data_IF_078778949946
#
_entry.id   IF_078778949946
#
_cell.length_a   1.000
_cell.length_b   1.000
_cell.length_c   1.000
_cell.angle_alpha   90.00
_cell.angle_beta   90.00
_cell.angle_gamma   90.00
#
_symmetry.space_group_name_H-M   'P 1'
#
loop_
_entity.id
_entity.type
_entity.pdbx_description
1 polymer ?
#
# COMPACT_ATOMS: atom_id res chain seq x y z
N UNK A 1 0.77 10.05 1.76
CA UNK A 1 0.04 8.40 2.05
C UNK A 1 0.79 7.50 1.99
N UNK A 2 0.78 6.47 2.63
CA UNK A 2 1.81 5.32 2.42
C UNK A 2 0.86 4.15 1.52
N UNK A 3 1.28 3.26 0.85
CA UNK A 3 0.05 2.34 0.61
C UNK A 3 1.24 0.97 0.85
N UNK A 4 0.70 0.01 1.58
CA UNK A 4 1.25 -1.12 1.88
C UNK A 4 1.05 -2.36 0.78
N UNK A 5 1.21 -3.23 -0.02
CA UNK A 5 1.22 -3.88 -0.40
C UNK A 5 1.99 -5.49 0.09
N UNK A 6 0.81 -6.48 0.13
CA UNK A 6 1.82 -7.71 0.30
C UNK A 6 0.90 -8.62 -0.28
N UNK A 7 1.66 -10.14 -0.13
CA UNK A 7 1.13 -11.46 -0.53
C UNK A 7 -0.06 -12.21 0.74
N UNK A 8 -1.00 -12.66 0.55
CA UNK A 8 -1.46 -13.54 1.47
C UNK A 8 -0.85 -14.35 1.67
N UNK A 9 0.40 -15.18 0.90
CA UNK A 9 1.05 -16.14 1.32
C UNK A 9 1.99 -15.99 1.59
N UNK A 10 2.24 -14.65 1.76
CA UNK A 10 3.49 -14.61 1.86
C UNK A 10 3.64 -12.89 2.80
N UNK A 11 3.33 -12.80 4.01
CA UNK A 11 3.70 -11.32 4.49
C UNK A 11 4.80 -11.17 4.68
N UNK A 12 6.06 -11.41 4.45
CA UNK A 12 7.23 -10.93 4.12
C UNK A 12 7.24 -10.41 3.05
N UNK A 13 6.61 -10.71 2.07
CA UNK A 13 6.95 -9.99 0.51
C UNK A 13 6.14 -8.79 0.23
N UNK A 14 6.02 -7.81 2.09
CA UNK A 14 5.24 -6.52 2.03
C UNK A 14 6.19 -5.11 1.28
N UNK A 15 5.38 -4.04 0.88
CA UNK A 15 6.25 -3.47 -0.06
C UNK A 15 5.17 -2.32 0.57
N UNK A 16 5.94 -1.07 0.84
CA UNK A 16 5.19 0.28 1.06
C UNK A 16 5.67 0.95 0.32
N UNK A 17 4.87 1.64 -0.54
CA UNK A 17 5.10 2.56 -1.24
C UNK A 17 4.30 3.67 -0.62
N UNK A 18 5.32 4.91 -0.76
CA UNK A 18 4.99 6.77 -0.06
C UNK A 18 4.48 7.10 -1.94
N UNK A 19 2.83 7.89 -1.60
CA UNK A 19 2.17 8.16 -2.69
C UNK A 19 1.77 9.68 -1.93
N UNK A 20 2.05 10.68 -2.96
CA UNK A 20 1.96 12.44 -2.43
C UNK A 20 0.70 12.64 -2.54
N UNK A 21 -0.25 13.00 -2.05
CA UNK A 21 -1.97 13.81 -1.83
C UNK A 21 -2.28 14.69 -2.95
N UNK A 22 -0.55 14.75 -4.14
CA UNK A 22 -0.67 15.47 -5.09
C UNK A 22 -1.02 14.27 -6.66
N UNK A 23 -0.94 13.39 -6.14
CA UNK A 23 -0.98 12.03 -6.93
C UNK A 23 -1.51 11.33 -6.18
N UNK A 24 -2.82 11.28 -5.90
CA UNK A 24 -3.11 9.89 -4.85
C UNK A 24 -3.40 8.58 -5.30
N UNK A 25 -3.09 8.09 -6.99
CA UNK A 25 -2.97 6.80 -7.30
C UNK A 25 -2.03 6.09 -7.42
N UNK A 26 -1.61 5.15 -7.12
CA UNK A 26 -0.18 4.33 -7.27
C UNK A 26 -0.53 3.34 -8.46
N UNK A 27 -0.02 3.33 -9.65
CA UNK A 27 0.49 2.34 -10.39
C UNK A 27 1.42 1.02 -10.05
N UNK A 28 1.11 0.22 -10.02
CA UNK A 28 2.04 -1.11 -9.99
C UNK A 28 2.06 -1.60 -11.31
N UNK A 29 3.14 -2.18 -11.81
CA UNK A 29 3.36 -2.74 -13.18
C UNK A 29 3.01 -4.12 -13.02
N UNK A 30 2.23 -4.93 -13.39
CA UNK A 30 1.51 -6.72 -13.60
C UNK A 30 2.80 -7.30 -13.21
N UNK A 31 4.16 -6.89 -14.17
CA UNK A 31 5.18 -7.95 -13.78
C UNK A 31 5.92 -7.86 -12.36
N UNK A 32 5.46 -6.77 -11.54
CA UNK A 32 6.33 -7.02 -10.31
C UNK A 32 5.24 -7.96 -8.93
N UNK A 33 4.07 -8.84 -9.47
CA UNK A 33 3.40 -9.13 -9.17
C UNK A 33 3.46 -10.35 -9.51
N UNK A 34 3.41 -11.74 -8.41
CA UNK A 34 3.59 -12.83 -9.13
C UNK A 34 2.05 -13.51 -9.25
N UNK A 35 2.10 -14.09 -10.33
CA UNK A 35 0.50 -14.81 -11.19
C UNK A 35 -0.10 -16.18 -10.06
N UNK A 36 -0.62 -15.80 -10.28
CA UNK A 36 -2.01 -17.07 -9.47
C UNK A 36 -2.10 -16.79 -7.90
N UNK A 37 -1.45 -15.55 -6.81
CA UNK A 37 -1.60 -15.34 -5.50
C UNK A 37 -2.51 -13.96 -5.65
N UNK A 38 -3.27 -14.25 -4.23
CA UNK A 38 -4.19 -12.96 -3.58
C UNK A 38 -3.14 -12.08 -3.28
N UNK A 39 -3.30 -11.09 -3.29
CA UNK A 39 -2.36 -10.02 -2.64
C UNK A 39 -3.97 -8.89 -1.78
N UNK A 40 -3.23 -8.35 -0.39
CA UNK A 40 -3.60 -7.18 0.22
C UNK A 40 -3.10 -5.87 -0.01
N UNK A 41 -3.77 -4.75 0.27
CA UNK A 41 -3.03 -3.41 0.32
C UNK A 41 -4.50 -2.64 1.35
N UNK A 42 -3.21 -1.76 1.79
CA UNK A 42 -3.77 -1.08 2.88
C UNK A 42 -3.03 0.52 3.00
N UNK A 43 -3.83 1.60 3.02
CA UNK A 43 -3.39 2.93 3.31
C UNK A 43 -3.06 3.72 4.44
N UNK A 44 -2.49 4.61 4.70
CA UNK A 44 -2.21 5.36 5.42
C UNK A 44 -2.40 6.71 5.28
N UNK A 45 -2.18 7.54 5.95
CA UNK A 45 -2.31 9.41 5.58
C UNK A 45 -1.04 10.19 6.17
N UNK A 46 -0.36 11.02 6.05
CA UNK A 46 0.36 11.66 6.58
C UNK A 46 0.14 13.15 6.17
N UNK A 47 0.26 14.08 6.71
CA UNK A 47 0.30 15.68 7.04
C UNK A 47 1.78 15.81 7.11
N UNK A 48 2.28 16.11 6.16
CA UNK A 48 3.76 16.62 6.48
C UNK A 48 3.67 17.89 7.23
N UNK A 49 3.12 18.77 6.48
CA UNK A 49 2.57 20.07 6.33
C UNK A 49 2.51 20.56 8.22
N UNK A 50 2.14 19.64 8.79
CA UNK A 50 1.15 20.03 9.91
C UNK A 50 1.86 19.35 11.25
N UNK A 51 3.13 18.59 10.63
CA UNK A 51 3.87 17.75 12.05
C UNK A 51 3.35 16.62 12.56
N UNK A 52 2.08 16.31 12.00
CA UNK A 52 1.54 15.26 12.52
C UNK A 52 1.83 14.16 12.75
N UNK A 53 1.89 12.84 13.11
CA UNK A 53 2.38 11.73 13.31
C UNK A 53 1.46 10.39 11.67
N UNK A 54 1.88 9.30 11.20
CA UNK A 54 1.26 9.10 10.27
C UNK A 54 -0.29 8.28 11.12
N UNK A 55 -0.85 8.08 10.40
CA UNK A 55 -2.87 7.50 10.65
C UNK A 55 -2.20 6.85 10.89
N UNK A 56 -3.58 5.55 11.68
CA UNK A 56 -3.73 3.90 11.69
C UNK A 56 -3.83 3.91 10.06
N UNK A 57 -3.45 2.37 9.90
CA UNK A 57 -4.25 1.80 8.67
C UNK A 57 -5.07 1.54 8.49
N UNK A 58 -6.20 2.24 7.36
CA UNK A 58 -7.21 1.66 6.77
C UNK A 58 -7.53 -0.26 6.81
N UNK A 59 -8.40 -0.49 6.72
CA UNK A 59 -9.08 -2.02 6.73
C UNK A 59 -7.88 -2.03 5.17
N UNK A 60 -8.01 -3.68 4.81
CA UNK A 60 -7.56 -4.17 4.00
C UNK A 60 -8.04 -4.68 2.83
N UNK A 61 -7.58 -4.10 1.66
CA UNK A 61 -8.33 -4.67 0.04
C UNK A 61 -7.56 -5.96 -0.13
N UNK A 62 -8.57 -7.50 -0.28
CA UNK A 62 -8.00 -8.17 -1.28
C UNK A 62 -8.25 -8.27 -2.42
N UNK A 63 -7.29 -8.61 -3.65
CA UNK A 63 -7.51 -8.79 -4.86
C UNK A 63 -6.53 -10.24 -5.71
N UNK A 64 -6.97 -10.92 -6.38
CA UNK A 64 -6.00 -11.78 -7.32
C UNK A 64 -5.86 -11.34 -8.55
#
# INVERSE_FOLDING_TARGET
>A
YAVNIWSENDPADSRIHNVTYLKPTLRIPARTLKSGISYRARVRAWAQDYNTTWSEWSPSTKWY
#
